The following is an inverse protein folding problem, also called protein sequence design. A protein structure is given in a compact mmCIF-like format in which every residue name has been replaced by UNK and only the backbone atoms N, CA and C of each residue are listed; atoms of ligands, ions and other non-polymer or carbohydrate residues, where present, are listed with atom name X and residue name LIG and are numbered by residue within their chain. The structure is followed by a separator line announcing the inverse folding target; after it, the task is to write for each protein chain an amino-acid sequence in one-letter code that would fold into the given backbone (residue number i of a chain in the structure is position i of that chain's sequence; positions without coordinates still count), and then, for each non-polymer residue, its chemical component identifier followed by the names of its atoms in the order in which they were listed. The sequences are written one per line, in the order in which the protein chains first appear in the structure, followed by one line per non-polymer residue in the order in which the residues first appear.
data_IF_298625528534
#
_entry.id   IF_298625528534
#
_cell.length_a   1.000
_cell.length_b   1.000
_cell.length_c   1.000
_cell.angle_alpha   90.00
_cell.angle_beta   90.00
_cell.angle_gamma   90.00
#
_symmetry.space_group_name_H-M   'P 1'
#
loop_
_entity.id
_entity.type
_entity.pdbx_description
1 polymer ?
#
# COMPACT_ATOMS: atom_id res chain seq x y z
N UNK A 1 1.81 14.92 -6.66
CA UNK A 1 0.61 13.92 -7.04
C UNK A 1 0.03 13.36 -5.92
N UNK A 2 -1.11 13.00 -6.47
CA UNK A 2 -2.18 11.97 -5.11
C UNK A 2 -1.37 10.82 -4.49
N UNK A 3 -1.72 10.82 -3.35
CA UNK A 3 -1.09 9.92 -2.08
C UNK A 3 0.44 10.10 -2.09
N UNK A 4 1.08 10.90 -2.78
CA UNK A 4 2.56 11.10 -2.40
C UNK A 4 3.37 11.95 -1.43
N UNK A 5 2.09 12.36 -0.74
CA UNK A 5 2.96 13.47 0.06
C UNK A 5 3.76 12.85 1.18
N UNK A 6 4.30 13.52 1.58
CA UNK A 6 5.38 13.34 2.33
C UNK A 6 5.33 12.40 4.30
N UNK A 7 3.96 13.41 4.51
CA UNK A 7 3.58 12.41 5.65
C UNK A 7 2.86 11.36 6.00
N UNK A 8 1.92 10.62 4.66
CA UNK A 8 2.13 9.57 4.44
C UNK A 8 2.72 8.50 4.42
N UNK A 9 4.28 8.53 3.43
CA UNK A 9 5.25 8.66 3.13
C UNK A 9 5.99 8.01 4.19
N UNK A 10 6.22 9.16 4.97
CA UNK A 10 6.66 8.83 6.56
C UNK A 10 6.08 7.64 7.42
N UNK A 11 4.39 8.20 7.19
CA UNK A 11 3.80 6.84 8.18
C UNK A 11 3.71 5.51 7.50
N UNK A 12 3.86 5.03 6.54
CA UNK A 12 3.97 4.03 5.44
C UNK A 12 5.33 3.16 5.77
N UNK A 13 6.36 4.31 6.03
CA UNK A 13 7.80 3.71 6.19
C UNK A 13 7.54 3.19 7.78
N UNK A 14 7.17 3.97 8.65
CA UNK A 14 6.76 3.77 9.98
C UNK A 14 6.15 2.60 10.21
N UNK A 15 5.19 2.02 9.85
CA UNK A 15 4.04 0.92 9.80
C UNK A 15 5.03 -0.18 9.04
N UNK A 16 5.65 -0.13 8.29
CA UNK A 16 5.62 -1.40 7.29
C UNK A 16 7.31 -1.69 7.36
N UNK A 17 8.25 -0.64 7.62
CA UNK A 17 9.16 -0.95 7.38
C UNK A 17 10.61 -0.38 7.93
N UNK A 18 9.74 -0.18 9.64
CA UNK A 18 10.42 -0.01 10.88
C UNK A 18 11.30 0.99 10.57
N UNK A 19 11.82 1.39 12.02
CA UNK A 19 12.80 2.40 12.64
C UNK A 19 14.28 2.58 11.19
N UNK A 20 14.63 1.42 10.23
CA UNK A 20 15.43 1.27 9.44
C UNK A 20 15.76 2.27 8.49
N UNK A 21 14.29 2.53 7.85
CA UNK A 21 14.03 3.03 6.62
C UNK A 21 13.93 4.56 6.74
N UNK A 22 13.97 5.11 8.00
CA UNK A 22 14.04 6.79 8.03
C UNK A 22 15.06 7.19 7.68
N UNK A 23 16.61 6.76 7.65
CA UNK A 23 17.62 7.15 6.89
C UNK A 23 17.85 6.82 6.11
N UNK A 24 17.72 5.64 5.10
CA UNK A 24 17.75 5.64 3.62
C UNK A 24 17.65 4.26 3.15
N UNK A 25 16.73 4.13 2.51
CA UNK A 25 16.23 2.62 1.40
C UNK A 25 16.42 1.26 2.46
N UNK A 26 15.40 0.28 1.97
CA UNK A 26 14.92 -0.55 2.43
C UNK A 26 16.63 -1.82 2.04
N UNK A 27 17.79 -2.03 2.34
CA UNK A 27 18.55 -2.75 1.70
C UNK A 27 17.78 -4.13 2.36
N UNK A 28 17.46 -4.46 1.37
CA UNK A 28 17.21 -6.35 1.54
C UNK A 28 18.55 -7.05 0.93
N UNK A 29 18.74 -7.81 2.52
CA UNK A 29 20.16 -8.72 2.50
C UNK A 29 21.37 -7.99 3.76
N UNK A 30 20.81 -7.36 4.54
CA UNK A 30 22.53 -6.34 5.41
C UNK A 30 22.02 -7.02 6.76
N UNK A 31 22.49 -7.76 7.07
CA UNK A 31 22.47 -8.69 8.90
C UNK A 31 23.04 -7.51 10.09
N UNK A 32 21.53 -7.09 9.45
CA UNK A 32 22.15 -5.85 11.11
C UNK A 32 21.07 -6.55 11.85
N UNK A 33 21.79 -6.48 13.11
CA UNK A 33 20.97 -7.12 14.83
C UNK A 33 19.66 -6.26 14.94
N UNK A 34 18.33 -6.92 15.06
CA UNK A 34 17.17 -6.53 15.36
C UNK A 34 15.84 -7.29 14.64
N UNK A 35 14.94 -6.40 14.77
CA UNK A 35 13.37 -7.44 14.34
C UNK A 35 13.48 -7.02 13.24
N UNK A 36 13.17 -8.33 11.47
CA UNK A 36 13.23 -7.62 10.38
C UNK A 36 12.01 -7.16 9.76
N UNK A 37 11.96 -5.60 9.57
CA UNK A 37 10.92 -4.79 8.93
C UNK A 37 9.59 -5.58 8.29
N UNK A 38 8.07 -5.51 8.26
CA UNK A 38 7.22 -6.05 7.74
C UNK A 38 7.53 -6.43 6.35
N UNK A 39 8.00 -5.51 5.61
CA UNK A 39 8.14 -5.79 4.15
C UNK A 39 8.98 -6.93 3.62
N UNK A 40 10.05 -7.65 4.66
CA UNK A 40 11.11 -7.76 4.52
C UNK A 40 10.57 -9.37 5.26
N UNK A 41 10.32 -9.48 5.99
CA UNK A 41 9.50 -10.44 6.92
C UNK A 41 8.39 -11.40 5.83
N UNK A 42 7.66 -10.96 5.16
CA UNK A 42 6.76 -10.95 4.20
C UNK A 42 7.21 -11.29 3.05
N UNK A 43 8.37 -10.88 2.74
CA UNK A 43 9.01 -10.55 0.93
C UNK A 43 8.16 -9.86 0.54
N UNK A 44 7.57 -8.68 0.52
CA UNK A 44 6.74 -8.05 -0.15
C UNK A 44 8.11 -6.95 -0.59
N UNK A 45 7.96 -7.31 -2.25
CA UNK A 45 8.60 -6.65 -2.99
C UNK A 45 7.93 -5.52 -4.07
N UNK A 46 6.32 -5.45 -3.68
CA UNK A 46 5.19 -4.35 -4.13
C UNK A 46 4.84 -3.34 -3.11
N UNK A 47 4.59 -2.30 -3.45
CA UNK A 47 3.27 -1.67 -2.72
C UNK A 47 2.09 -2.07 -2.89
N UNK A 48 1.41 -2.25 -2.36
CA UNK A 48 -0.20 -2.45 -2.41
C UNK A 48 -1.23 -1.35 -2.09
N UNK A 49 -2.47 -0.77 -2.97
CA UNK A 49 -3.79 0.03 -2.56
C UNK A 49 -3.54 -0.21 -1.41
N UNK A 50 -3.44 -1.22 -1.14
CA UNK A 50 -4.25 -2.19 0.80
C UNK A 50 -3.34 -1.38 1.53
N UNK A 51 -2.48 -1.22 1.30
CA UNK A 51 -1.42 -0.87 2.23
C UNK A 51 -1.06 0.66 2.35
N UNK A 52 -1.63 1.73 0.93
CA UNK A 52 -1.22 2.91 1.44
C UNK A 52 -2.80 3.24 1.93
N UNK A 53 -3.92 2.42 2.11
CA UNK A 53 -4.96 3.36 2.47
C UNK A 53 -4.76 2.80 3.70
N UNK A 54 -4.32 1.66 4.53
CA UNK A 54 -4.21 1.62 5.69
C UNK A 54 -3.23 2.73 6.21
N UNK A 55 -2.15 3.15 5.74
CA UNK A 55 -0.92 3.98 6.42
C UNK A 55 -2.32 5.41 6.30
N UNK A 56 -2.80 5.92 5.01
CA UNK A 56 -3.83 6.74 5.25
C UNK A 56 -4.64 7.12 6.72
N UNK A 57 -5.28 6.15 6.38
CA UNK A 57 -6.22 6.02 7.71
C UNK A 57 -5.38 5.75 8.95
N UNK A 58 -4.43 5.03 9.07
CA UNK A 58 -3.58 5.51 10.81
C UNK A 58 -2.90 6.91 10.50
N UNK A 59 -2.34 7.70 9.50
CA UNK A 59 -2.02 8.78 9.28
C UNK A 59 -3.12 10.03 9.86
N UNK A 60 -4.76 9.40 9.51
CA UNK A 60 -5.95 10.59 9.78
C UNK A 60 -5.91 10.16 11.21
N UNK A 61 -6.09 9.31 11.60
CA UNK A 61 -5.56 8.59 13.11
C UNK A 61 -5.15 9.57 14.20
N UNK A 62 -3.76 9.39 13.54
CA UNK A 62 -3.02 10.19 14.22
C UNK A 62 -3.11 11.91 14.18
N UNK A 63 -3.62 12.18 13.12
CA UNK A 63 -3.94 13.86 13.40
C UNK A 63 -5.67 14.26 13.68
N UNK A 64 -5.95 13.21 14.42
CA UNK A 64 -7.24 13.57 15.13
C UNK A 64 -6.81 13.61 16.63
N UNK A 65 -7.81 13.97 17.46
CA UNK A 65 -7.94 14.44 18.76
C UNK A 65 -8.65 13.54 19.09
N UNK A 66 -8.70 11.93 18.81
CA UNK A 66 -9.11 10.90 19.22
C UNK A 66 -8.25 9.80 20.08
N UNK A 67 -8.56 9.51 21.34
CA UNK A 67 -7.81 9.07 22.17
C UNK A 67 -7.46 7.58 21.74
N UNK A 68 -7.86 6.52 21.41
CA UNK A 68 -8.29 5.47 21.01
C UNK A 68 -8.83 5.19 19.32
N UNK A 69 -8.17 4.23 18.98
CA UNK A 69 -9.12 3.62 17.25
C UNK A 69 -9.85 3.00 17.28
N UNK A 70 -10.71 3.76 16.74
CA UNK A 70 -12.04 3.25 16.42
C UNK A 70 -12.27 2.66 14.83
N UNK A 71 -12.91 1.94 14.66
CA UNK A 71 -13.61 1.94 13.23
C UNK A 71 -14.74 2.86 12.31
N UNK A 72 -15.41 3.74 13.60
CA UNK A 72 -16.74 4.54 13.34
C UNK A 72 -16.17 6.23 14.68
N UNK A 73 -15.82 7.20 14.06
CA UNK A 73 -15.19 8.75 14.43
C UNK A 73 -16.37 9.56 14.19
N UNK A 74 -17.08 9.55 15.11
CA UNK A 74 -18.51 10.18 14.98
C UNK A 74 -19.07 9.84 13.73
N UNK A 75 -19.55 10.83 12.60
CA UNK A 75 -19.64 10.64 10.81
C UNK A 75 -18.71 10.22 10.26
N UNK A 76 -17.46 9.70 10.35
CA UNK A 76 -16.53 9.18 9.53
C UNK A 76 -16.45 7.56 9.69
N UNK A 77 -16.34 7.04 8.90
CA UNK A 77 -16.18 5.79 9.37
C UNK A 77 -14.93 5.35 8.09
N UNK A 78 -14.06 4.43 9.21
CA UNK A 78 -12.73 4.41 8.77
C UNK A 78 -12.64 3.23 7.69
N UNK A 79 -13.87 2.14 7.38
CA UNK A 79 -13.81 1.05 6.66
C UNK A 79 -14.03 1.54 5.62
N UNK A 80 -15.33 2.18 5.15
CA UNK A 80 -15.35 3.46 4.31
C UNK A 80 -14.05 3.82 3.46
N UNK A 81 -13.55 4.64 4.47
CA UNK A 81 -12.62 5.62 3.83
C UNK A 81 -11.63 4.70 3.61
N UNK A 82 -11.29 3.50 3.70
CA UNK A 82 -9.96 2.66 3.58
C UNK A 82 -10.48 1.89 2.34
N UNK A 83 -11.85 1.67 2.09
CA UNK A 83 -12.28 1.04 0.62
C UNK A 83 -12.27 2.21 -0.04
N UNK A 84 -12.86 3.30 -0.14
CA UNK A 84 -12.69 4.44 -0.86
C UNK A 84 -10.97 4.77 -1.78
N UNK A 85 -10.22 4.82 -0.82
CA UNK A 85 -8.53 5.14 -1.01
C UNK A 85 -8.53 4.12 -1.66
N UNK A 86 -8.50 2.46 -1.81
CA UNK A 86 -8.15 1.36 -2.29
C UNK A 86 -8.81 1.69 -3.60
N UNK A 87 -10.06 1.30 -3.55
CA UNK A 87 -10.86 1.92 -4.99
C UNK A 87 -10.32 2.83 -5.71
N UNK A 88 -10.03 3.85 -5.27
CA UNK A 88 -9.37 4.92 -6.27
C UNK A 88 -8.07 4.75 -6.98
N UNK A 89 -7.56 3.60 -7.19
CA UNK A 89 -6.32 3.10 -7.22
C UNK A 89 -6.59 1.82 -8.30
N UNK A 90 -7.91 1.73 -8.51
CA UNK A 90 -8.37 0.64 -9.19
C UNK A 90 -9.47 1.15 -10.59
N UNK A 91 -9.86 2.72 -10.18
CA UNK A 91 -10.82 3.28 -10.78
C UNK A 91 -10.07 4.50 -11.87
N UNK A 92 -8.78 4.62 -11.73
CA UNK A 92 -8.61 6.13 -12.07
C UNK A 92 -6.68 5.60 -12.55
N UNK A 93 -6.72 6.43 -14.16
CA UNK A 93 -5.28 5.88 -14.51
C UNK A 93 -4.53 6.82 -14.02
N UNK A 94 -4.36 7.45 -13.40
CA UNK A 94 -3.07 8.04 -11.96
C UNK A 94 -2.41 7.12 -10.86
N UNK A 95 -3.44 6.29 -11.19
CA UNK A 95 -2.65 4.92 -10.72
C UNK A 95 -2.17 4.26 -10.53
N UNK A 96 -1.23 3.56 -11.93
CA UNK A 96 0.04 2.58 -12.15
C UNK A 96 1.07 3.97 -11.90
N UNK A 97 1.08 4.93 -12.16
CA UNK A 97 2.13 5.67 -11.80
C UNK A 97 2.19 5.80 -10.40
N UNK A 98 1.26 6.47 -9.92
CA UNK A 98 1.65 6.35 -8.38
C UNK A 98 2.48 5.22 -7.62
N UNK A 99 1.36 4.09 -8.20
CA UNK A 99 2.74 3.10 -7.57
C UNK A 99 3.52 2.80 -8.05
N UNK A 100 4.17 3.01 -8.97
CA UNK A 100 5.32 2.86 -9.51
C UNK A 100 6.56 3.89 -9.06
N UNK A 101 5.95 4.90 -8.50
CA UNK A 101 6.62 5.85 -7.64
C UNK A 101 6.78 5.55 -6.51
N UNK A 102 5.96 4.55 -5.98
CA UNK A 102 6.11 4.07 -4.25
C UNK A 102 6.73 2.71 -4.45
N UNK A 103 6.91 2.09 -5.01
CA UNK A 103 7.71 0.94 -4.84
C UNK A 103 9.08 1.88 -5.39
N UNK A 104 9.35 2.33 -5.97
CA UNK A 104 10.47 3.41 -6.33
C UNK A 104 11.29 4.15 -4.83
N UNK A 105 10.14 5.20 -4.57
CA UNK A 105 10.37 5.60 -3.11
C UNK A 105 10.52 4.42 -1.98
N UNK A 106 9.99 3.60 -1.37
CA UNK A 106 10.25 2.44 -0.69
C UNK A 106 11.37 1.40 -0.70
N UNK A 107 11.01 1.11 -2.06
CA UNK A 107 12.57 -0.16 -2.09
C UNK A 107 13.80 0.93 -2.87
N UNK A 108 14.07 1.36 -3.27
CA UNK A 108 14.92 2.50 -4.23
C UNK A 108 14.94 1.81 -5.65
N UNK A 109 15.93 2.62 -6.37
CA UNK A 109 16.22 1.86 -7.85
C UNK A 109 17.30 0.96 -7.34
N UNK A 110 17.38 -0.34 -7.09
CA UNK A 110 18.60 -1.38 -6.93
C UNK A 110 19.72 -1.18 -8.52
N UNK A 111 20.53 -0.10 -7.43
CA UNK A 111 22.02 0.27 -8.12
C UNK A 111 22.43 -0.88 -8.41
N UNK A 112 22.29 -1.60 -9.46
CA UNK A 112 23.29 -3.21 -9.40
C UNK A 112 22.98 -3.74 -8.50
N UNK A 113 21.75 -4.82 -9.08
CA UNK A 113 21.40 -6.50 -8.74
C UNK A 113 20.90 -7.16 -9.64
N UNK A 114 21.42 -8.23 -10.06
CA UNK A 114 20.82 -9.13 -11.26
C UNK A 114 19.18 -9.02 -11.28
N UNK A 115 19.10 -9.68 -12.82
CA UNK A 115 17.81 -9.99 -13.00
C UNK A 115 17.35 -11.78 -11.58
N UNK A 116 16.55 -11.14 -11.29
CA UNK A 116 16.11 -12.51 -10.01
C UNK A 116 14.37 -12.12 -10.76
N UNK A 117 14.02 -13.16 -11.08
CA UNK A 117 12.71 -12.78 -11.36
C UNK A 117 11.73 -12.29 -10.43
N UNK A 118 10.46 -11.42 -10.15
CA UNK A 118 9.95 -11.32 -9.41
C UNK A 118 9.09 -12.46 -9.64
N UNK A 119 8.84 -12.67 -7.15
CA UNK A 119 7.89 -13.99 -7.07
C UNK A 119 6.44 -13.14 -7.67
N UNK A 120 5.78 -14.01 -8.53
CA UNK A 120 4.51 -13.40 -8.82
C UNK A 120 3.54 -13.38 -7.66
N UNK A 121 3.75 -12.33 -6.92
CA UNK A 121 2.18 -11.79 -6.92
C UNK A 121 1.10 -11.60 -8.27
N UNK A 122 0.48 -11.68 -7.71
CA UNK A 122 -0.87 -11.57 -9.11
C UNK A 122 -0.88 -10.08 -9.67
N UNK A 123 -1.42 -9.75 -11.13
CA UNK A 123 -1.61 -9.34 -12.34
C UNK A 123 -1.88 -7.66 -11.29
N UNK A 124 -1.01 -6.41 -11.04
CA UNK A 124 -0.86 -5.76 -10.02
C UNK A 124 -2.16 -4.87 -9.96
N UNK A 125 -3.58 -5.05 -10.70
CA UNK A 125 -5.07 -4.63 -10.73
C UNK A 125 -5.35 -4.77 -12.13
N UNK A 126 -4.65 -5.65 -12.97
CA UNK A 126 -5.28 -5.70 -14.68
C UNK A 126 -6.02 -7.04 -14.35
N UNK A 127 -7.31 -6.74 -14.10
CA UNK A 127 -8.53 -8.02 -13.76
C UNK A 127 -9.60 -7.86 -12.58
N UNK A 128 -9.00 -7.06 -11.58
CA UNK A 128 -10.69 -6.36 -10.34
C UNK A 128 -11.47 -6.43 -11.20
N UNK A 129 -11.20 -4.90 -12.18
CA UNK A 129 -12.33 -4.39 -12.79
C UNK A 129 -13.28 -5.49 -13.20
N UNK A 130 -12.58 -5.78 -14.59
CA UNK A 130 -13.37 -7.14 -15.28
C UNK A 130 -13.37 -8.29 -14.43
N UNK A 131 -13.22 -8.72 -13.31
CA UNK A 131 -13.54 -9.66 -12.40
C UNK A 131 -14.87 -9.51 -12.02
N UNK A 132 -14.81 -7.57 -11.23
CA UNK A 132 -16.34 -7.35 -10.94
C UNK A 132 -17.51 -7.04 -11.58
N UNK A 133 -16.93 -7.03 -13.03
CA UNK A 133 -18.04 -6.65 -14.12
C UNK A 133 -18.53 -8.31 -14.65
N UNK A 134 -17.28 -9.17 -14.58
CA UNK A 134 -18.15 -10.37 -14.72
C UNK A 134 -18.69 -11.08 -13.83
N UNK A 135 -18.52 -10.99 -12.72
CA UNK A 135 -18.99 -10.93 -11.18
C UNK A 135 -20.96 -10.34 -11.16
N UNK A 136 -20.87 -9.45 -12.19
CA UNK A 136 -22.31 -8.62 -11.73
C UNK A 136 -23.23 -9.48 -13.21
N UNK A 137 -22.51 -9.55 -14.17
CA UNK A 137 -22.67 -10.37 -15.39
C UNK A 137 -23.64 -12.07 -15.25
N UNK A 138 -22.21 -12.47 -14.11
CA UNK A 138 -23.08 -14.15 -14.12
C UNK A 138 -24.42 -13.81 -13.01
N UNK A 139 -24.37 -12.58 -12.12
CA UNK A 139 -25.88 -12.59 -11.12
C UNK A 139 -27.14 -12.24 -12.22
N UNK A 140 -26.73 -11.19 -12.98
CA UNK A 140 -27.54 -11.21 -14.22
C UNK A 140 -28.33 -11.94 -14.93
N UNK A 141 -27.60 -13.09 -15.64
CA UNK A 141 -28.25 -14.59 -16.09
C UNK A 141 -28.65 -15.22 -14.97
N UNK A 142 -28.58 -15.28 -13.28
CA UNK A 142 -29.36 -16.09 -12.76
C UNK A 142 -30.96 -15.64 -12.22
N UNK A 143 -31.81 -15.15 -13.33
CA UNK A 143 -33.29 -14.44 -13.15
C UNK A 143 -33.54 -15.21 -14.32
#
# INVERSE_FOLDING_TARGET
GLFRGPLLLKTFEWLFCGRKVARGTLQFGEKASGKEPFLAAYKITQVTPQMIAYAACILRFALNSQSEWSRKDGNFDVTGFHTNVAMSFILDEWADDTLAWWDKAIFGSVKGASSAAPVIVGPRTGSMAAQLADRIAAQASSR
#
